data_IF_624361929654
#
_entry.id   IF_624361929654
#
_cell.length_a   1.000
_cell.length_b   1.000
_cell.length_c   1.000
_cell.angle_alpha   90.00
_cell.angle_beta   90.00
_cell.angle_gamma   90.00
#
_symmetry.space_group_name_H-M   'P 1'
#
loop_
_entity.id
_entity.type
_entity.pdbx_description
1 polymer ?
#
# COMPACT_ATOMS: atom_id res chain seq x y z
N UNK A 1 8.67 -1.75 21.88
CA UNK A 1 8.07 -0.72 21.52
C UNK A 1 8.25 -0.31 20.24
N UNK A 2 9.46 0.61 20.36
CA UNK A 2 10.09 0.92 19.24
C UNK A 2 10.31 0.01 18.01
N UNK A 3 10.48 -1.37 17.82
CA UNK A 3 10.58 -2.16 17.34
C UNK A 3 9.06 -2.50 16.27
N UNK A 4 8.05 -2.53 17.24
CA UNK A 4 6.73 -2.53 16.17
C UNK A 4 6.59 -1.17 15.72
N UNK A 5 6.80 -0.30 16.02
CA UNK A 5 6.49 1.28 15.21
C UNK A 5 7.39 1.59 14.08
N UNK A 6 9.15 0.48 14.20
CA UNK A 6 9.56 0.62 13.13
C UNK A 6 9.24 -0.03 11.85
N UNK A 7 8.54 -1.28 12.30
CA UNK A 7 7.65 -2.39 11.39
C UNK A 7 6.49 -1.92 10.92
N UNK A 8 5.91 -0.75 11.85
CA UNK A 8 4.33 -0.31 11.22
C UNK A 8 4.68 0.58 10.23
N UNK A 9 5.87 1.42 10.64
CA UNK A 9 6.12 2.95 9.51
C UNK A 9 6.74 1.84 8.38
N UNK A 10 7.46 0.88 8.51
CA UNK A 10 7.95 0.45 6.88
C UNK A 10 6.48 -0.28 6.17
N UNK A 11 5.41 -0.82 6.97
CA UNK A 11 4.75 -0.80 6.14
C UNK A 11 3.22 0.12 5.51
N UNK A 12 3.37 0.82 6.31
CA UNK A 12 2.62 2.31 6.27
C UNK A 12 3.20 3.00 5.26
N UNK A 13 4.35 2.95 4.78
CA UNK A 13 5.40 3.76 4.14
C UNK A 13 5.44 3.24 2.55
N UNK A 14 4.91 2.25 2.67
CA UNK A 14 5.13 0.89 1.38
C UNK A 14 6.64 0.99 1.03
N UNK A 15 7.87 1.69 1.82
CA UNK A 15 9.02 1.57 1.08
C UNK A 15 9.77 0.07 0.82
N UNK A 16 9.50 -0.39 -0.49
CA UNK A 16 10.21 -1.57 -1.02
C UNK A 16 10.98 -1.16 -1.49
N UNK A 17 11.97 -2.09 -1.89
CA UNK A 17 13.36 -2.23 -3.06
C UNK A 17 12.63 -2.91 -4.34
N UNK A 18 13.06 -2.44 -5.69
CA UNK A 18 12.19 -2.61 -6.99
C UNK A 18 12.03 -4.36 -6.96
N UNK A 19 12.89 -4.95 -6.65
CA UNK A 19 12.93 -6.73 -6.68
C UNK A 19 12.00 -6.98 -5.91
N UNK A 20 11.39 -6.45 -4.38
CA UNK A 20 10.11 -6.62 -3.76
C UNK A 20 8.90 -5.58 -4.27
N UNK A 21 8.64 -5.30 -5.27
CA UNK A 21 7.68 -4.34 -5.60
C UNK A 21 7.56 -5.77 -6.72
N UNK A 22 8.48 -6.07 -7.47
CA UNK A 22 7.93 -7.00 -8.74
C UNK A 22 7.71 -7.76 -7.95
N UNK A 23 8.17 -8.71 -7.12
CA UNK A 23 7.99 -9.69 -6.79
C UNK A 23 6.37 -9.84 -5.78
N UNK A 24 5.77 -8.55 -5.33
CA UNK A 24 4.94 -8.30 -4.66
C UNK A 24 3.64 -7.91 -5.88
N UNK A 25 3.75 -7.48 -6.87
CA UNK A 25 3.01 -7.25 -7.95
C UNK A 25 2.82 -8.87 -8.72
N UNK A 26 3.67 -9.38 -8.37
CA UNK A 26 3.11 -10.56 -9.10
C UNK A 26 2.51 -11.42 -8.73
N UNK A 27 2.61 -11.62 -7.15
CA UNK A 27 2.23 -12.42 -6.58
C UNK A 27 1.07 -12.40 -6.03
N UNK A 28 0.91 -11.07 -5.37
CA UNK A 28 0.07 -10.76 -4.29
C UNK A 28 -1.54 -10.77 -4.78
N UNK A 29 -1.62 -11.01 -6.26
CA UNK A 29 -3.08 -10.98 -6.46
C UNK A 29 -4.00 -10.01 -6.10
N UNK A 30 -3.52 -8.77 -6.74
CA UNK A 30 -4.43 -7.35 -6.51
C UNK A 30 -5.73 -7.37 -7.70
N UNK A 31 -6.37 -7.25 -6.93
CA UNK A 31 -8.07 -6.74 -7.76
C UNK A 31 -7.50 -4.94 -8.15
N UNK A 32 -8.32 -4.56 -9.37
CA UNK A 32 -7.75 -3.35 -10.16
C UNK A 32 -7.89 -1.97 -9.42
N UNK A 33 -8.87 -1.87 -8.27
CA UNK A 33 -8.64 -0.65 -7.28
C UNK A 33 -7.56 -1.23 -6.31
N UNK A 34 -7.21 -2.46 -5.74
CA UNK A 34 -5.97 -2.55 -4.95
C UNK A 34 -4.56 -2.24 -5.74
N UNK A 35 -4.77 -3.06 -6.84
CA UNK A 35 -3.27 -2.50 -7.40
C UNK A 35 -3.25 -0.89 -8.14
N UNK A 36 -4.20 0.17 -8.03
CA UNK A 36 -3.95 1.25 -8.71
C UNK A 36 -3.18 1.93 -7.35
N UNK A 37 -4.14 1.85 -5.88
CA UNK A 37 -3.77 2.36 -4.91
C UNK A 37 -2.34 1.65 -4.36
N UNK A 38 -2.24 0.81 -4.44
CA UNK A 38 -0.69 0.61 -3.92
C UNK A 38 0.16 1.23 -5.21
N UNK A 39 -0.26 1.19 -6.65
CA UNK A 39 1.05 2.54 -6.86
C UNK A 39 0.99 3.33 -6.35
N UNK A 40 -0.23 4.27 -6.34
CA UNK A 40 -0.09 5.52 -5.58
C UNK A 40 0.87 5.57 -4.32
N UNK A 41 0.27 4.58 -3.56
CA UNK A 41 1.30 4.54 -2.24
C UNK A 41 3.04 4.47 -2.47
N UNK A 42 3.22 3.25 -3.62
CA UNK A 42 4.66 3.40 -3.40
C UNK A 42 5.09 4.41 -4.71
N UNK A 43 4.49 5.51 -5.32
CA UNK A 43 4.95 6.20 -6.09
C UNK A 43 6.05 7.27 -5.66
N UNK A 44 7.46 6.45 -6.34
CA UNK A 44 8.69 7.59 -5.70
C UNK A 44 8.34 8.89 -5.87
N UNK A 45 7.55 9.65 -6.65
CA UNK A 45 7.58 10.89 -6.81
C UNK A 45 6.65 11.75 -6.10
N UNK A 46 6.29 10.83 -5.28
CA UNK A 46 5.15 11.43 -3.77
C UNK A 46 4.02 10.66 -3.40
N UNK A 47 4.23 10.01 -2.69
CA UNK A 47 3.42 8.85 -1.60
C UNK A 47 2.30 9.66 -1.54
N UNK A 48 0.89 9.01 -1.87
CA UNK A 48 -0.04 9.89 -1.57
C UNK A 48 -0.67 10.18 -0.81
N UNK A 49 -1.27 10.71 -0.01
CA UNK A 49 -2.17 10.36 1.59
C UNK A 49 -3.11 9.77 1.40
N UNK A 50 -3.82 9.35 2.34
CA UNK A 50 -5.26 8.87 2.01
C UNK A 50 -6.43 9.87 1.44
N UNK A 51 -5.90 11.08 2.07
CA UNK A 51 -7.42 11.92 1.36
C UNK A 51 -7.14 12.55 -0.05
N UNK A 52 -5.79 12.26 -0.72
CA UNK A 52 -5.44 12.64 -1.86
C UNK A 52 -6.07 11.19 -2.93
N UNK A 53 -5.70 10.41 -2.38
CA UNK A 53 -6.11 8.95 -2.71
C UNK A 53 -7.11 8.87 -3.03
N UNK A 54 -8.15 9.16 -2.07
CA UNK A 54 -9.71 9.03 -1.74
C UNK A 54 -10.14 10.21 -2.99
N UNK A 55 -9.40 11.26 -3.14
CA UNK A 55 -10.29 12.41 -3.96
C UNK A 55 -10.02 11.89 -5.65
N UNK A 56 -9.18 11.34 -5.49
CA UNK A 56 -8.90 11.03 -7.00
C UNK A 56 -9.52 9.29 -7.61
N UNK A 57 -9.43 8.81 -6.68
CA UNK A 57 -10.50 7.66 -6.72
C UNK A 57 -12.13 7.74 -7.04
N UNK A 58 -12.27 8.97 -6.06
CA UNK A 58 -13.87 9.47 -5.51
C UNK A 58 -14.06 8.37 -5.01
N UNK A 59 -13.59 7.97 -3.75
CA UNK A 59 -14.02 7.22 -2.93
C UNK A 59 -14.05 7.39 -1.51
N UNK A 60 -14.50 7.06 -0.32
CA UNK A 60 -14.04 7.88 1.05
C UNK A 60 -12.84 7.48 1.30
N UNK A 61 -12.29 7.91 2.44
CA UNK A 61 -11.33 7.78 3.05
C UNK A 61 -11.25 6.52 3.85
N UNK A 62 -12.46 6.52 4.41
CA UNK A 62 -12.59 4.88 4.84
C UNK A 62 -12.42 4.09 4.26
N UNK A 63 -13.17 3.80 2.88
CA UNK A 63 -12.87 2.77 1.92
C UNK A 63 -11.35 2.68 1.10
N UNK A 64 -10.53 3.98 1.38
CA UNK A 64 -9.23 3.63 1.39
C UNK A 64 -8.50 3.27 2.20
N UNK A 65 -8.61 3.26 3.17
CA UNK A 65 -8.30 2.66 4.95
C UNK A 65 -8.04 1.03 4.46
N UNK A 66 -9.96 0.87 4.09
CA UNK A 66 -10.05 -0.54 4.12
C UNK A 66 -9.63 -0.92 2.77
N UNK A 67 -9.04 -0.66 2.06
CA UNK A 67 -8.63 -1.61 0.57
C UNK A 67 -6.94 -1.52 1.53
N UNK A 68 -6.20 -0.16 1.90
CA UNK A 68 -5.08 -0.24 2.43
C UNK A 68 -4.69 -1.54 3.27
N UNK A 69 -5.46 -1.80 4.42
CA UNK A 69 -5.18 -2.48 5.52
C UNK A 69 -5.58 -4.17 4.67
N UNK A 70 -6.23 -4.40 3.30
CA UNK A 70 -6.53 -5.35 2.05
C UNK A 70 -4.96 -5.68 1.74
N UNK A 71 -4.16 -4.63 1.32
CA UNK A 71 -2.99 -4.47 0.73
C UNK A 71 -2.19 -5.01 1.57
N UNK A 72 -1.90 -4.84 2.84
CA UNK A 72 -1.16 -4.96 3.99
C UNK A 72 -1.57 -6.37 4.17
N UNK A 73 -2.24 -7.01 4.50
CA UNK A 73 -2.44 -8.39 4.37
C UNK A 73 -1.93 -9.13 3.31
N UNK A 74 -2.17 -8.67 2.36
CA UNK A 74 -1.90 -9.73 0.85
C UNK A 74 -0.26 -9.47 1.18
N UNK A 75 0.43 -8.57 1.23
CA UNK A 75 1.84 -8.32 1.20
C UNK A 75 2.41 -8.97 2.62
N UNK A 76 2.04 -8.77 3.66
CA UNK A 76 2.34 -9.89 4.70
C UNK A 76 2.60 -11.21 4.91
N UNK A 77 1.56 -12.02 3.97
CA UNK A 77 1.62 -13.10 3.18
C UNK A 77 2.52 -13.56 2.42
N UNK A 78 2.74 -12.92 1.48
CA UNK A 78 4.30 -12.91 0.74
C UNK A 78 5.60 -12.71 1.02
N UNK A 79 5.31 -12.02 1.98
CA UNK A 79 6.45 -11.50 2.40
C UNK A 79 6.96 -12.40 4.17
#
# INVERSE_FOLDING_TARGET
MEKEKLEEENVNKFDFTKIELDYILQNANFNDIQLRIFKRLTDKYGRQKIVKIAIEENISERTVSRIIKQIKNKIKRLL
#
